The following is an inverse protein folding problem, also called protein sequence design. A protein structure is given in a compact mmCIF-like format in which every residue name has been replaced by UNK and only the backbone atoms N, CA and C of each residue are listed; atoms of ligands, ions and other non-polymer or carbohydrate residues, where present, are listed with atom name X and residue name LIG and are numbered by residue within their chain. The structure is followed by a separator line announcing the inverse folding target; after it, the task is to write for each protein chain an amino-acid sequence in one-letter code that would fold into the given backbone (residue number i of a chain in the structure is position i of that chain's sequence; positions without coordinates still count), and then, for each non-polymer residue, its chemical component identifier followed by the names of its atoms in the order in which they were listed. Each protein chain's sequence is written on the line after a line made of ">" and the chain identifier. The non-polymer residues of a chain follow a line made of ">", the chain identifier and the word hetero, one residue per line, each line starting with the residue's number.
data_IF_207801920453
#
_entry.id   IF_207801920453
#
_cell.length_a   1.000
_cell.length_b   1.000
_cell.length_c   1.000
_cell.angle_alpha   90.00
_cell.angle_beta   90.00
_cell.angle_gamma   90.00
#
_symmetry.space_group_name_H-M   'P 1'
#
loop_
_entity.id
_entity.type
_entity.pdbx_description
1 polymer ?
#
# COMPACT_ATOMS: atom_id res chain seq x y z
N UNK A 1 -5.54 22.30 7.72
CA UNK A 1 -3.78 21.73 6.87
C UNK A 1 -4.49 20.15 7.00
N UNK A 2 -4.21 19.17 7.83
CA UNK A 2 -4.68 17.58 7.68
C UNK A 2 -5.54 17.24 7.10
N UNK A 3 -6.96 17.74 6.47
CA UNK A 3 -8.46 17.69 5.46
C UNK A 3 -7.47 18.05 3.99
N UNK A 4 -6.93 18.59 3.71
CA UNK A 4 -5.71 18.97 2.70
C UNK A 4 -5.57 18.26 2.53
N UNK A 5 -3.92 17.63 3.10
CA UNK A 5 -3.19 16.18 2.65
C UNK A 5 -4.30 15.13 2.67
N UNK A 6 -5.06 15.11 3.10
CA UNK A 6 -6.36 13.69 2.58
C UNK A 6 -6.80 14.22 1.42
N UNK A 7 -7.50 14.93 1.13
CA UNK A 7 -8.32 15.21 0.19
C UNK A 7 -7.11 15.00 -1.34
N UNK A 8 -6.08 15.53 -1.32
CA UNK A 8 -5.20 15.79 -2.36
C UNK A 8 -4.53 14.62 -2.38
N UNK A 9 -3.78 13.35 -1.30
CA UNK A 9 -4.17 12.01 -1.76
C UNK A 9 -5.11 11.27 -2.30
N UNK A 10 -6.20 11.80 -2.09
CA UNK A 10 -7.58 10.44 -3.13
C UNK A 10 -7.37 11.59 -4.36
N UNK A 11 -7.09 12.44 -4.53
CA UNK A 11 -6.83 12.92 -5.62
C UNK A 11 -6.18 12.58 -6.48
N UNK A 12 -4.95 12.37 -6.63
CA UNK A 12 -3.52 11.78 -6.56
C UNK A 12 -3.67 10.04 -6.80
N UNK A 13 -4.36 9.91 -5.82
CA UNK A 13 -4.64 8.05 -6.26
C UNK A 13 -5.80 8.00 -7.31
N UNK A 14 -6.89 9.13 -7.81
CA UNK A 14 -7.73 8.69 -8.75
C UNK A 14 -7.14 8.98 -9.82
N UNK A 15 -6.36 9.99 -10.38
CA UNK A 15 -5.33 10.59 -11.49
C UNK A 15 -4.69 9.37 -11.39
N UNK A 16 -3.98 8.65 -10.74
CA UNK A 16 -2.76 7.69 -10.82
C UNK A 16 -3.51 6.59 -11.77
N UNK A 17 -4.68 6.27 -10.95
CA UNK A 17 -5.45 5.13 -11.39
C UNK A 17 -5.92 5.46 -12.95
N UNK A 18 -6.82 6.55 -13.03
CA UNK A 18 -7.06 6.78 -14.65
C UNK A 18 -6.17 6.24 -15.46
N UNK A 19 -4.52 6.88 -15.30
CA UNK A 19 -3.49 7.01 -15.80
C UNK A 19 -2.74 5.48 -15.86
N UNK A 20 -3.24 4.91 -14.96
CA UNK A 20 -2.84 3.33 -14.96
C UNK A 20 -3.95 2.64 -15.92
N UNK A 21 -5.07 2.95 -15.86
CA UNK A 21 -6.17 2.40 -16.78
C UNK A 21 -5.79 2.23 -18.36
N UNK A 22 -5.03 3.87 -19.12
CA UNK A 22 -5.04 3.69 -20.19
C UNK A 22 -3.77 3.23 -20.74
N UNK A 23 -3.05 2.06 -19.47
CA UNK A 23 -2.16 1.27 -20.22
C UNK A 23 -2.22 0.10 -19.77
N UNK A 24 -3.68 -0.03 -19.48
CA UNK A 24 -3.78 -1.56 -19.02
C UNK A 24 -3.56 -2.76 -19.86
N UNK A 25 -4.59 -2.66 -21.28
CA UNK A 25 -3.81 -4.14 -22.15
C UNK A 25 -2.85 -4.04 -22.64
N UNK A 26 -1.63 -2.82 -22.66
CA UNK A 26 -1.01 -2.86 -23.11
C UNK A 26 0.55 -2.94 -22.31
N UNK A 27 0.23 -3.50 -21.28
CA UNK A 27 1.86 -3.58 -20.37
C UNK A 27 1.50 -5.18 -19.70
N UNK A 28 2.13 -5.59 -18.91
CA UNK A 28 2.92 -7.13 -18.37
C UNK A 28 2.02 -7.07 -17.32
N UNK A 29 1.95 -7.72 -16.63
CA UNK A 29 1.24 -8.47 -15.26
C UNK A 29 1.21 -7.76 -14.01
N UNK A 30 2.49 -7.09 -13.76
CA UNK A 30 2.84 -6.58 -12.49
C UNK A 30 2.10 -5.21 -12.78
N UNK A 31 2.15 -4.71 -14.42
CA UNK A 31 1.53 -3.56 -14.19
C UNK A 31 -0.29 -3.69 -14.34
N UNK A 32 -0.78 -4.74 -14.68
CA UNK A 32 -1.77 -4.86 -14.33
C UNK A 32 -2.64 -5.12 -13.10
N UNK A 33 -1.72 -5.86 -12.43
CA UNK A 33 -1.80 -6.11 -11.02
C UNK A 33 -1.66 -4.85 -9.72
N UNK A 34 -0.68 -3.98 -10.45
CA UNK A 34 -0.77 -2.79 -9.87
C UNK A 34 -1.64 -1.73 -10.09
N UNK A 35 -2.38 -2.02 -11.07
CA UNK A 35 -3.67 -0.63 -11.47
C UNK A 35 -4.99 -1.50 -10.76
N UNK A 36 -5.12 -2.89 -10.68
CA UNK A 36 -6.19 -3.66 -9.72
C UNK A 36 -5.83 -3.04 -8.35
N UNK A 37 -4.40 -3.27 -8.14
CA UNK A 37 -4.16 -2.27 -6.79
C UNK A 37 -4.90 -0.77 -6.34
N UNK A 38 -4.57 -0.24 -7.42
CA UNK A 38 -5.24 1.20 -7.73
C UNK A 38 -6.88 1.56 -6.97
N UNK A 39 -7.31 0.80 -8.12
CA UNK A 39 -8.87 0.47 -7.68
C UNK A 39 -9.29 0.21 -6.95
N UNK A 40 -8.60 -1.09 -6.20
CA UNK A 40 -9.03 -1.19 -5.25
C UNK A 40 -9.21 -0.41 -3.79
N UNK A 41 -7.81 0.17 -3.73
CA UNK A 41 -7.43 1.15 -2.68
C UNK A 41 -8.48 2.54 -3.18
N UNK A 42 -8.71 3.14 -3.82
CA UNK A 42 -10.34 4.24 -4.14
C UNK A 42 -11.94 3.24 -3.64
N UNK A 43 -11.57 2.13 -4.36
CA UNK A 43 -13.03 1.10 -3.51
C UNK A 43 -12.92 1.47 -2.00
N UNK A 44 -12.24 1.02 -1.13
CA UNK A 44 -11.56 1.04 -0.12
C UNK A 44 -11.83 2.98 0.67
N UNK A 45 -11.55 3.84 0.04
CA UNK A 45 -11.47 4.87 0.28
C UNK A 45 -12.93 5.29 0.24
N UNK A 46 -13.40 4.90 -1.28
CA UNK A 46 -14.85 5.82 -0.97
C UNK A 46 -15.49 4.99 -0.14
N UNK A 47 -15.64 4.22 -0.26
CA UNK A 47 -16.12 3.05 1.34
C UNK A 47 -16.16 3.30 2.73
N UNK A 48 -14.72 3.65 2.82
CA UNK A 48 -14.62 4.33 3.94
C UNK A 48 -14.93 6.16 4.50
N UNK A 49 -15.15 6.31 3.69
CA UNK A 49 -16.06 7.82 3.49
C UNK A 49 -17.43 7.49 3.58
N UNK A 50 -18.16 6.75 2.90
CA UNK A 50 -19.27 6.83 2.97
C UNK A 50 -19.74 6.09 4.73
N UNK A 51 -19.29 5.24 4.77
CA UNK A 51 -19.50 4.61 6.22
C UNK A 51 -19.17 5.62 7.55
N UNK A 52 -18.38 6.52 7.55
CA UNK A 52 -17.85 7.57 8.45
C UNK A 52 -19.27 8.65 8.57
N UNK A 53 -19.87 8.65 7.15
CA UNK A 53 -20.93 9.75 7.02
C UNK A 53 -22.07 9.11 7.53
N UNK A 54 -22.27 7.95 7.47
CA UNK A 54 -24.04 7.38 7.41
C UNK A 54 -23.79 6.73 8.81
N UNK A 55 -22.29 6.38 9.47
CA UNK A 55 -23.09 5.17 10.44
C UNK A 55 -21.64 6.05 11.69
N UNK A 56 -21.20 6.95 11.51
CA UNK A 56 -19.55 7.43 12.00
C UNK A 56 -19.09 6.64 12.58
N UNK A 57 -18.48 5.50 11.77
CA UNK A 57 -17.44 4.21 12.44
C UNK A 57 -17.05 3.51 10.81
N UNK A 58 -15.88 3.56 10.62
CA UNK A 58 -15.19 3.49 9.33
C UNK A 58 -13.72 2.21 9.63
N UNK A 59 -13.76 1.86 10.92
CA UNK A 59 -12.39 1.75 11.27
C UNK A 59 -12.21 0.18 10.46
N UNK A 60 -13.36 -0.62 10.34
CA UNK A 60 -13.03 -1.93 10.05
C UNK A 60 -13.00 -1.82 8.55
N UNK A 61 -12.79 -1.02 7.49
CA UNK A 61 -12.45 -0.88 6.37
C UNK A 61 -10.89 -0.67 6.77
N UNK A 62 -9.73 -0.05 7.63
CA UNK A 62 -9.01 -0.01 7.82
C UNK A 62 -8.31 -2.10 7.70
N UNK A 63 -8.87 -2.60 8.04
CA UNK A 63 -8.64 -3.93 7.92
C UNK A 63 -8.60 -4.53 6.28
N UNK A 64 -9.80 -4.21 5.53
CA UNK A 64 -9.72 -4.45 4.28
C UNK A 64 -8.82 -3.64 3.31
N UNK A 65 -8.36 -2.42 3.62
CA UNK A 65 -7.02 -1.72 3.36
C UNK A 65 -6.21 -2.59 3.55
N UNK A 66 -5.73 -2.90 4.67
CA UNK A 66 -4.49 -3.38 5.15
C UNK A 66 -3.95 -4.85 4.54
N UNK A 67 -5.06 -5.81 4.26
CA UNK A 67 -5.10 -7.47 4.10
C UNK A 67 -5.04 -6.83 2.37
N UNK A 68 -6.12 -5.76 1.83
CA UNK A 68 -6.25 -5.94 0.57
C UNK A 68 -4.35 -5.67 -0.14
N UNK A 69 -3.91 -4.47 0.46
CA UNK A 69 -2.81 -3.81 0.23
C UNK A 69 -1.46 -5.19 0.33
N UNK A 70 -1.85 -5.80 1.60
CA UNK A 70 -0.55 -7.49 1.32
C UNK A 70 -1.19 -7.89 0.05
N UNK A 71 -2.05 -8.05 -0.28
CA UNK A 71 -2.58 -9.32 -0.92
C UNK A 71 -2.20 -9.18 -2.49
N UNK A 72 -2.51 -7.85 -2.85
CA UNK A 72 -2.22 -7.17 -4.46
C UNK A 72 -0.37 -6.64 -4.43
N UNK A 73 0.21 -6.11 -3.08
CA UNK A 73 1.52 -5.69 -3.26
C UNK A 73 2.45 -7.34 -3.25
N UNK A 74 1.81 -8.27 -2.59
CA UNK A 74 2.74 -9.45 -2.49
C UNK A 74 2.51 -10.09 -3.89
N UNK A 75 1.34 -10.10 -4.83
CA UNK A 75 1.23 -10.37 -6.25
C UNK A 75 1.81 -9.61 -6.89
N UNK A 76 1.80 -8.35 -6.92
CA UNK A 76 2.83 -7.64 -7.56
C UNK A 76 4.57 -7.88 -7.76
N UNK A 77 4.59 -7.97 -5.88
CA UNK A 77 6.17 -8.48 -5.83
C UNK A 77 6.70 -10.14 -6.53
N UNK A 78 5.58 -10.74 -6.29
CA UNK A 78 6.22 -12.34 -7.38
C UNK A 78 5.72 -11.86 -8.91
N UNK A 79 5.86 -11.13 -9.21
CA UNK A 79 6.04 -10.76 -10.87
C UNK A 79 7.10 -10.31 -11.28
N UNK A 80 7.98 -9.34 -9.96
CA UNK A 80 8.92 -8.64 -10.11
C UNK A 80 10.13 -9.23 -9.76
N UNK A 81 9.78 -10.37 -8.48
CA UNK A 81 11.22 -10.98 -7.75
C UNK A 81 11.54 -12.63 -8.90
N UNK A 82 12.84 -12.07 -9.48
CA UNK A 82 13.47 -13.25 -10.25
C UNK A 82 14.17 -14.25 -9.69
N UNK A 83 14.59 -14.14 -8.45
CA UNK A 83 14.94 -15.43 -7.64
C UNK A 83 14.29 -16.38 -6.76
N UNK A 84 14.71 -17.64 -7.18
CA UNK A 84 13.49 -18.60 -6.47
C UNK A 84 13.38 -18.61 -5.08
N UNK A 85 14.57 -18.45 -4.10
CA UNK A 85 14.47 -17.71 -2.92
C UNK A 85 13.18 -17.02 -2.70
N UNK A 86 13.30 -16.02 -3.42
CA UNK A 86 12.82 -14.52 -2.91
C UNK A 86 11.47 -14.89 -3.24
N UNK A 87 11.58 -15.63 -4.60
CA UNK A 87 9.81 -16.28 -4.84
C UNK A 87 8.99 -16.61 -3.93
N UNK A 88 9.53 -17.72 -3.50
CA UNK A 88 9.42 -18.91 -2.30
C UNK A 88 9.10 -18.14 -1.33
N UNK A 89 9.76 -17.48 -0.50
CA UNK A 89 9.50 -16.43 0.26
C UNK A 89 8.24 -15.49 0.80
N UNK A 90 8.20 -15.13 -0.98
CA UNK A 90 6.52 -14.65 -1.03
C UNK A 90 5.33 -15.26 -1.22
N UNK A 91 5.72 -16.68 -1.35
CA UNK A 91 4.47 -17.70 -1.34
C UNK A 91 4.37 -17.66 0.08
N UNK A 92 5.18 -17.98 0.64
CA UNK A 92 5.64 -18.75 1.67
C UNK A 92 4.60 -17.66 3.06
N UNK A 93 5.18 -16.16 2.86
CA UNK A 93 5.19 -15.44 3.97
C UNK A 93 3.44 -14.79 3.52
N UNK A 94 3.32 -14.60 2.26
CA UNK A 94 1.75 -14.89 1.62
C UNK A 94 0.48 -15.44 2.80
N UNK A 95 1.12 -16.80 1.94
CA UNK A 95 0.00 -17.93 2.61
C UNK A 95 0.01 -17.71 4.75
N UNK A 96 1.30 -17.69 5.41
CA UNK A 96 1.37 -17.89 6.59
C UNK A 96 0.51 -16.25 7.26
N UNK A 97 0.93 -15.40 6.88
CA UNK A 97 0.56 -13.82 7.19
C UNK A 97 -1.33 -14.10 7.29
N UNK A 98 -1.80 -14.45 6.51
CA UNK A 98 -3.20 -14.58 5.66
C UNK A 98 -3.74 -15.55 6.83
N UNK A 99 -2.90 -16.66 7.10
CA UNK A 99 -3.65 -18.12 7.92
C UNK A 99 -3.58 -17.40 9.16
N UNK A 100 -2.35 -16.53 9.66
CA UNK A 100 -2.45 -16.28 11.05
C UNK A 100 -3.52 -15.02 11.00
N UNK A 101 -3.61 -13.99 10.50
CA UNK A 101 -5.22 -13.26 10.63
C UNK A 101 -6.11 -13.75 10.72
N UNK A 102 -6.28 -14.79 9.36
CA UNK A 102 -7.69 -15.66 9.34
C UNK A 102 -7.87 -16.66 11.30
N UNK A 103 -6.84 -16.90 11.57
CA UNK A 103 -6.82 -17.75 13.21
C UNK A 103 -7.48 -16.47 13.79
N UNK A 104 -6.03 -15.19 14.21
CA UNK A 104 -6.79 -13.80 15.27
C UNK A 104 -7.82 -14.02 15.13
N UNK A 105 -8.47 -13.29 13.79
CA UNK A 105 -9.47 -13.39 13.75
C UNK A 105 -11.28 -14.02 13.83
N UNK A 106 -10.74 -15.02 13.11
CA UNK A 106 -11.60 -16.33 13.68
C UNK A 106 -11.95 -16.41 15.58
N UNK A 107 -10.64 -16.51 16.30
CA UNK A 107 -10.46 -16.66 17.32
C UNK A 107 -11.34 -15.69 18.24
N UNK A 108 -11.23 -13.98 17.66
CA UNK A 108 -11.11 -13.02 18.06
C UNK A 108 -12.01 -12.36 17.52
N UNK A 109 -13.20 -11.65 17.14
CA UNK A 109 -14.02 -11.29 16.42
C UNK A 109 -14.04 -9.89 16.87
N UNK A 110 -13.80 -9.53 17.62
CA UNK A 110 -13.29 -7.87 18.56
C UNK A 110 -12.69 -7.49 17.82
N UNK A 111 -11.16 -7.85 17.43
CA UNK A 111 -10.45 -6.90 16.93
C UNK A 111 -10.53 -6.47 15.72
N UNK A 112 -11.56 -6.97 14.99
CA UNK A 112 -12.32 -6.84 13.52
C UNK A 112 -12.92 -5.55 13.34
N UNK A 113 -13.30 -4.91 15.00
CA UNK A 113 -13.89 -3.18 15.20
C UNK A 113 -12.66 -3.25 15.83
N UNK A 114 -11.30 -3.01 16.10
CA UNK A 114 -10.47 -2.60 17.04
C UNK A 114 -8.90 -2.03 15.93
N UNK A 115 -8.46 -1.23 16.04
CA UNK A 115 -7.26 -0.58 15.58
C UNK A 115 -5.92 -1.79 15.68
N UNK A 116 -6.19 -2.86 14.75
CA UNK A 116 -5.67 -4.24 15.09
C UNK A 116 -3.57 -3.72 14.75
N UNK A 117 -2.94 -3.67 15.40
CA UNK A 117 -1.50 -2.98 15.34
C UNK A 117 -0.70 -4.63 14.54
N UNK A 118 -1.06 -5.80 15.59
CA UNK A 118 -0.76 -6.76 14.97
C UNK A 118 -0.29 -6.99 13.42
N UNK A 119 -1.97 -6.76 12.94
CA UNK A 119 -2.27 -6.75 11.05
C UNK A 119 -1.22 -5.89 10.69
N UNK A 120 -1.66 -4.41 10.38
CA UNK A 120 -0.56 -3.41 10.30
C UNK A 120 0.90 -3.65 10.33
N UNK A 121 1.66 -3.89 11.44
CA UNK A 121 3.04 -4.77 11.72
C UNK A 121 3.51 -6.07 10.47
N UNK A 122 2.40 -7.29 10.42
CA UNK A 122 2.61 -8.11 9.94
C UNK A 122 2.86 -7.70 8.56
N UNK A 123 1.81 -7.00 7.73
CA UNK A 123 0.97 -7.03 6.49
C UNK A 123 2.56 -5.96 6.07
N UNK A 124 2.68 -4.86 6.79
CA UNK A 124 3.72 -4.05 5.90
C UNK A 124 5.25 -4.78 6.05
N UNK A 125 5.65 -5.30 7.44
CA UNK A 125 6.87 -5.67 7.20
C UNK A 125 7.45 -7.10 6.40
N UNK A 126 6.76 -7.63 6.10
CA UNK A 126 6.41 -8.66 4.89
C UNK A 126 6.50 -7.97 3.59
N UNK A 127 5.83 -6.68 3.33
CA UNK A 127 6.12 -6.14 2.13
C UNK A 127 7.28 -5.16 2.06
N UNK A 128 7.80 -5.04 3.26
CA UNK A 128 9.01 -4.01 3.13
C UNK A 128 10.13 -5.21 2.76
N UNK A 129 10.11 -6.40 3.45
CA UNK A 129 11.00 -6.96 3.02
C UNK A 129 10.88 -7.36 1.30
N UNK A 130 9.97 -7.58 0.55
CA UNK A 130 9.56 -7.99 -0.34
C UNK A 130 10.10 -6.55 -1.69
N UNK A 131 9.90 -5.34 -1.21
CA UNK A 131 10.13 -4.60 -1.74
C UNK A 131 11.76 -4.22 -1.58
N UNK A 132 12.62 -4.69 -0.77
CA UNK A 132 13.72 -4.79 -0.58
C UNK A 132 14.73 -6.10 -1.46
N UNK A 133 13.99 -6.91 -1.62
CA UNK A 133 14.12 -8.22 -2.38
C UNK A 133 13.96 -7.48 -3.82
N UNK A 134 12.93 -6.91 -4.08
CA UNK A 134 13.15 -5.96 -5.44
C UNK A 134 14.11 -4.82 -5.98
N UNK A 135 14.89 -4.17 -4.96
CA UNK A 135 15.95 -3.48 -4.91
C UNK A 135 17.47 -4.18 -5.31
N UNK A 136 16.98 -5.11 -5.14
CA UNK A 136 18.36 -6.10 -4.38
C UNK A 136 18.58 -6.84 -5.99
N UNK A 137 17.59 -6.74 -6.64
CA UNK A 137 16.93 -7.22 -8.10
C UNK A 137 17.67 -5.87 -9.02
N UNK A 138 17.81 -5.04 -8.91
CA UNK A 138 17.74 -3.94 -9.52
C UNK A 138 19.01 -3.52 -9.35
N UNK A 139 20.10 -4.17 -8.93
CA UNK A 139 21.35 -3.73 -8.36
C UNK A 139 22.25 -3.98 -9.70
N UNK A 140 21.87 -5.17 -10.47
CA UNK A 140 22.48 -5.63 -11.81
C UNK A 140 21.57 -5.74 -13.19
N UNK A 141 20.56 -4.93 -13.08
CA UNK A 141 19.11 -5.20 -13.87
C UNK A 141 18.38 -3.78 -14.06
N UNK A 142 17.57 -3.46 -15.01
CA UNK A 142 16.34 -3.08 -15.67
C UNK A 142 15.70 -2.57 -14.12
N UNK A 143 15.80 -1.15 -14.20
CA UNK A 143 15.26 -0.23 -12.80
C UNK A 143 13.57 -0.02 -13.29
N UNK A 144 12.97 -1.65 -12.97
CA UNK A 144 11.61 -1.76 -13.46
C UNK A 144 11.14 -1.16 -12.15
N UNK A 145 9.91 -0.37 -11.97
CA UNK A 145 8.83 0.38 -11.03
C UNK A 145 9.90 0.30 -9.97
N UNK A 146 10.74 1.22 -10.12
CA UNK A 146 11.65 1.68 -9.43
C UNK A 146 10.89 2.68 -8.21
N UNK A 147 10.31 3.96 -8.96
CA UNK A 147 9.54 4.69 -8.00
C UNK A 147 8.60 4.39 -7.53
N UNK A 148 7.66 3.41 -7.76
CA UNK A 148 6.50 2.77 -6.99
C UNK A 148 7.40 1.83 -5.84
N UNK A 149 8.46 1.25 -6.38
CA UNK A 149 8.98 0.20 -5.03
C UNK A 149 9.74 0.86 -3.86
N UNK A 150 10.15 2.21 -4.36
CA UNK A 150 10.90 3.30 -3.58
C UNK A 150 9.10 4.12 -2.59
N UNK A 151 8.27 4.38 -3.44
CA UNK A 151 7.24 5.00 -2.52
C UNK A 151 6.90 3.86 -1.94
N UNK A 152 6.71 2.53 -2.27
CA UNK A 152 5.96 1.70 -1.32
C UNK A 152 6.83 1.37 0.07
N UNK A 153 8.29 1.41 -0.30
CA UNK A 153 9.04 1.14 1.15
C UNK A 153 9.10 2.15 1.57
N UNK A 154 9.12 3.65 1.48
CA UNK A 154 9.18 4.65 2.16
C UNK A 154 7.72 4.88 3.32
N UNK A 155 6.25 4.65 2.18
CA UNK A 155 5.30 4.81 2.85
C UNK A 155 5.03 3.21 4.07
N UNK A 156 5.26 2.36 3.80
CA UNK A 156 4.79 1.30 4.72
C UNK A 156 6.00 1.35 5.79
N UNK A 157 7.51 1.75 5.30
CA UNK A 157 7.95 1.88 6.99
C UNK A 157 8.01 3.31 7.79
N UNK A 158 7.54 4.02 7.25
CA UNK A 158 7.23 5.35 7.85
C UNK A 158 5.70 5.04 8.70
N UNK A 159 4.59 4.97 7.76
CA UNK A 159 3.67 4.66 8.57
C UNK A 159 3.34 3.54 9.40
N UNK A 160 4.22 2.81 9.60
CA UNK A 160 3.92 1.52 10.33
C UNK A 160 4.87 1.67 11.12
N UNK A 161 6.11 2.83 11.61
CA UNK A 161 6.30 3.75 12.83
C UNK A 161 5.09 4.74 13.41
N UNK A 162 4.96 5.18 12.72
CA UNK A 162 4.00 6.40 13.28
C UNK A 162 2.33 5.96 13.71
N UNK A 163 2.11 4.26 13.37
CA UNK A 163 0.89 3.69 13.95
C UNK A 163 1.18 3.07 15.13
N UNK A 164 2.45 2.68 15.50
CA UNK A 164 2.89 2.10 16.80
C UNK A 164 3.42 2.59 17.78
N UNK A 165 3.96 4.05 17.22
CA UNK A 165 4.65 4.95 18.26
C UNK A 165 2.54 6.11 18.50
N UNK A 166 1.79 6.21 17.58
CA UNK A 166 0.61 6.37 17.25
C UNK A 166 0.06 6.09 18.66
N UNK A 167 0.05 4.57 18.54
CA UNK A 167 -0.73 3.69 19.29
C UNK A 167 -0.53 3.73 21.22
N UNK A 168 1.02 3.94 21.05
CA UNK A 168 1.56 3.98 22.46
C UNK A 168 1.46 5.66 22.87
N UNK A 169 0.86 6.77 22.03
CA UNK A 169 1.10 7.80 22.77
C UNK A 169 -0.33 8.63 22.96
N UNK A 170 -1.40 8.12 22.06
CA UNK A 170 -2.91 8.05 22.63
C UNK A 170 -3.42 7.93 23.65
N UNK A 171 -2.66 7.53 24.73
CA UNK A 171 -2.57 7.57 26.09
C UNK A 171 -2.10 8.95 27.07
N UNK A 172 -1.18 9.81 26.01
CA UNK A 172 -1.03 11.04 26.71
C UNK A 172 -1.13 11.78 26.30
N UNK A 173 -1.80 12.45 25.00
CA UNK A 173 -2.39 13.15 24.90
C UNK A 173 -3.35 13.04 23.14
N UNK A 174 -4.59 13.63 22.78
CA UNK A 174 -5.10 13.79 21.58
C UNK A 174 -4.46 15.04 20.73
N UNK A 175 -3.67 15.40 21.26
CA UNK A 175 -3.01 16.02 20.05
C UNK A 175 -1.62 15.33 19.70
N UNK A 176 -1.35 14.34 20.24
CA UNK A 176 -0.28 13.40 19.76
C UNK A 176 -0.88 12.45 18.46
N UNK A 177 -2.09 12.34 18.89
CA UNK A 177 -3.13 11.39 17.90
C UNK A 177 -2.99 12.34 16.39
N UNK A 178 -3.77 13.37 16.89
CA UNK A 178 -3.48 14.28 15.24
C UNK A 178 -2.73 14.43 14.89
N UNK A 179 -1.20 14.59 15.36
CA UNK A 179 -0.27 14.73 14.34
C UNK A 179 0.44 13.17 13.64
N UNK A 180 0.33 12.49 14.30
CA UNK A 180 0.54 10.93 13.50
C UNK A 180 -0.84 10.71 12.85
N UNK A 181 -1.77 11.31 12.71
CA UNK A 181 -2.98 10.98 11.62
C UNK A 181 -2.47 12.01 10.55
N UNK A 182 -1.79 13.00 10.44
CA UNK A 182 -1.51 13.78 9.20
C UNK A 182 0.29 14.04 8.75
N UNK A 183 1.17 13.73 9.77
CA UNK A 183 2.30 13.10 8.99
C UNK A 183 1.78 11.73 8.53
N UNK A 184 0.93 10.60 8.58
CA UNK A 184 0.44 9.68 7.39
C UNK A 184 -0.36 10.25 6.31
N UNK A 185 -0.76 10.92 6.62
CA UNK A 185 -1.33 11.80 5.60
C UNK A 185 -0.13 12.44 4.23
N UNK A 186 0.51 12.70 4.98
CA UNK A 186 1.71 13.62 3.92
C UNK A 186 2.42 12.60 3.18
N UNK A 187 2.71 11.51 3.82
CA UNK A 187 3.22 10.42 3.67
C UNK A 187 2.69 9.95 2.71
N UNK A 188 1.30 9.94 2.72
CA UNK A 188 0.50 8.88 1.39
C UNK A 188 0.33 9.99 0.57
N UNK A 189 0.64 11.30 0.27
CA UNK A 189 0.81 12.07 -0.34
C UNK A 189 2.05 11.90 -1.43
N UNK A 190 3.22 11.54 -0.76
CA UNK A 190 4.44 11.56 -1.07
C UNK A 190 4.44 10.47 -1.78
N UNK A 191 3.95 9.01 -1.44
CA UNK A 191 3.63 7.87 -2.13
C UNK A 191 3.21 7.99 -3.32
N UNK A 192 1.78 8.61 -3.69
CA UNK A 192 1.07 8.50 -4.57
C UNK A 192 1.72 9.73 -5.97
N UNK A 193 2.97 10.50 -5.25
CA UNK A 193 3.90 11.08 -6.39
C UNK A 193 5.07 10.74 -6.65
N UNK A 194 5.14 9.40 -5.72
CA UNK A 194 6.27 8.45 -6.59
C UNK A 194 5.53 7.78 -7.65
N UNK A 195 3.99 7.07 -7.38
CA UNK A 195 3.61 6.30 -8.21
C UNK A 195 3.03 6.81 -9.52
N UNK A 196 2.66 8.19 -9.46
CA UNK A 196 2.99 9.32 -10.76
C UNK A 196 3.89 9.46 -11.78
N UNK A 197 4.77 9.58 -11.04
CA UNK A 197 6.09 9.77 -11.43
C UNK A 197 7.02 8.44 -12.25
N UNK A 198 6.57 7.08 -11.98
CA UNK A 198 6.46 5.94 -11.98
C UNK A 198 5.97 5.81 -13.34
N UNK A 199 4.67 6.29 -13.24
CA UNK A 199 3.68 6.31 -14.43
C UNK A 199 4.14 7.05 -15.78
N UNK A 200 4.75 8.12 -15.21
CA UNK A 200 5.56 9.32 -16.42
C UNK A 200 6.81 8.09 -16.88
N UNK A 201 7.65 7.90 -16.08
CA UNK A 201 9.09 7.19 -16.85
C UNK A 201 8.25 5.82 -17.86
N UNK A 202 7.03 4.94 -17.52
CA UNK A 202 7.06 3.66 -18.28
C UNK A 202 6.14 4.53 -19.36
N UNK A 203 5.51 5.91 -19.51
CA UNK A 203 4.72 6.38 -20.62
C UNK A 203 5.54 6.72 -21.46
N UNK A 204 6.80 7.42 -21.26
CA UNK A 204 7.54 8.27 -22.28
C UNK A 204 8.64 6.88 -22.64
N UNK A 205 9.37 6.06 -21.71
CA UNK A 205 10.12 5.52 -22.25
C UNK A 205 9.64 4.42 -23.12
N UNK A 206 8.11 4.15 -23.37
CA UNK A 206 7.48 3.41 -24.86
C UNK A 206 7.26 4.00 -25.88
N UNK A 207 7.34 5.62 -25.71
CA UNK A 207 7.53 6.58 -26.96
C UNK A 207 8.65 6.91 -27.43
N UNK A 208 10.10 6.62 -26.88
CA UNK A 208 11.47 6.66 -27.06
C UNK A 208 11.36 5.33 -28.23
N UNK A 209 11.07 4.25 -28.12
CA UNK A 209 10.96 2.71 -28.68
C UNK A 209 9.68 2.53 -30.03
N UNK A 210 9.17 3.55 -29.83
CA UNK A 210 7.82 3.73 -31.03
C UNK A 210 8.19 4.99 -31.86
N UNK A 211 9.57 5.16 -31.76
CA UNK A 211 10.01 5.97 -32.57
C UNK A 211 11.48 5.93 -33.72
#
# INVERSE_FOLDING_TARGET
>A
MRSFFVNAGYILLLINFLLFVFGFFKNGKAYKIFTVYLFVIIGVQLSAYIFKELYNNNLFLSHIYFIGQFILLSLFYLELVKGEFQKKAIKIGFVLVLLTLAIQYGLKTELFFKFNLYEIFITSFLLIIYATFHFYNMLDDKKEFYFINMGVLLYLFASTILFLVGNLTVKFSDNFNMITWMLNAILYVVYQLFVLYEWKVIFFSKKAINT
#
